data_IF_236083790871
#
_entry.id   IF_236083790871
#
_cell.length_a   1.000
_cell.length_b   1.000
_cell.length_c   1.000
_cell.angle_alpha   90.00
_cell.angle_beta   90.00
_cell.angle_gamma   90.00
#
_symmetry.space_group_name_H-M   'P 1'
#
loop_
_entity.id
_entity.type
_entity.pdbx_description
1 polymer ?
#
# COMPACT_ATOMS: atom_id res chain seq x y z
N UNK A 1 50.75 -11.89 -49.11
CA UNK A 1 49.83 -12.91 -48.42
C UNK A 1 49.64 -12.13 -47.06
N UNK A 2 48.45 -11.87 -47.39
CA UNK A 2 47.55 -10.67 -46.60
C UNK A 2 47.07 -11.87 -45.61
N UNK A 3 46.88 -11.53 -44.82
CA UNK A 3 45.75 -12.03 -43.38
C UNK A 3 44.95 -10.87 -42.33
N UNK A 4 44.00 -10.72 -42.88
CA UNK A 4 42.80 -10.10 -42.15
C UNK A 4 42.83 -10.92 -41.03
N UNK A 5 43.12 -10.17 -39.99
CA UNK A 5 42.67 -10.43 -38.32
C UNK A 5 41.25 -9.67 -38.18
N UNK A 6 40.03 -10.07 -38.12
CA UNK A 6 38.68 -9.64 -38.14
C UNK A 6 38.81 -9.67 -36.36
N UNK A 7 38.66 -8.46 -35.78
CA UNK A 7 38.46 -8.16 -34.36
C UNK A 7 36.50 -8.40 -34.65
N UNK A 8 36.58 -9.59 -33.74
CA UNK A 8 34.83 -9.83 -33.26
C UNK A 8 34.46 -9.23 -31.97
N UNK A 9 34.19 -7.76 -32.63
CA UNK A 9 33.22 -6.69 -31.61
C UNK A 9 32.26 -7.66 -30.83
N UNK A 10 32.48 -8.14 -29.08
CA UNK A 10 31.68 -8.24 -28.54
C UNK A 10 30.78 -7.64 -28.12
N UNK A 11 29.15 -7.41 -28.63
CA UNK A 11 28.05 -6.89 -28.04
C UNK A 11 28.02 -7.29 -26.97
N UNK A 12 28.54 -6.46 -26.17
CA UNK A 12 27.58 -6.11 -24.69
C UNK A 12 25.83 -6.08 -24.55
N UNK A 13 25.54 -6.62 -24.57
CA UNK A 13 24.05 -6.53 -24.54
C UNK A 13 23.94 -6.33 -22.70
N UNK A 14 24.33 -5.07 -22.34
CA UNK A 14 23.57 -4.92 -20.96
C UNK A 14 22.32 -4.59 -21.06
N UNK A 15 21.16 -5.98 -20.93
CA UNK A 15 19.83 -5.79 -20.85
C UNK A 15 19.89 -6.10 -19.54
N UNK A 16 19.80 -4.94 -18.66
CA UNK A 16 19.65 -4.66 -17.15
C UNK A 16 18.22 -4.98 -17.08
N UNK A 17 17.56 -6.39 -16.84
CA UNK A 17 16.23 -6.63 -16.30
C UNK A 17 15.72 -5.75 -15.71
N UNK A 18 15.38 -4.61 -15.72
CA UNK A 18 14.73 -3.85 -14.86
C UNK A 18 12.94 -4.15 -14.70
N UNK A 19 13.09 -4.62 -13.14
CA UNK A 19 12.33 -5.16 -12.49
C UNK A 19 10.43 -4.27 -12.78
N UNK A 20 9.46 -4.73 -13.36
CA UNK A 20 8.73 -3.97 -13.59
C UNK A 20 8.20 -3.14 -12.55
N UNK A 21 7.39 -2.05 -12.80
CA UNK A 21 6.81 -1.63 -11.20
C UNK A 21 5.52 -1.62 -10.55
N UNK A 22 5.52 -2.24 -9.26
CA UNK A 22 4.44 -2.61 -8.85
C UNK A 22 3.43 -1.13 -8.38
N UNK A 23 2.50 -1.44 -8.68
CA UNK A 23 1.41 -0.47 -7.84
C UNK A 23 1.06 -0.84 -6.56
N UNK A 24 1.21 0.59 -5.61
CA UNK A 24 1.19 0.20 -4.47
C UNK A 24 0.11 1.43 -3.82
N UNK A 25 -1.09 1.01 -3.40
CA UNK A 25 -1.84 1.87 -2.70
C UNK A 25 -2.26 1.92 -1.30
N UNK A 26 -2.10 3.35 -0.97
CA UNK A 26 -2.67 3.52 0.08
C UNK A 26 -3.25 4.10 0.85
N UNK A 27 -4.24 3.98 2.07
CA UNK A 27 -5.64 5.29 2.03
C UNK A 27 -4.87 5.58 3.35
N UNK A 28 -6.05 6.60 3.61
CA UNK A 28 -5.71 7.50 4.58
C UNK A 28 -4.24 8.16 4.33
N UNK A 29 -3.71 8.12 3.32
CA UNK A 29 -2.08 8.65 2.90
C UNK A 29 -1.34 9.78 3.40
N UNK A 30 -2.55 10.73 3.68
CA UNK A 30 -1.74 12.01 4.20
C UNK A 30 -2.22 11.92 5.78
N UNK A 31 -2.50 10.68 6.40
CA UNK A 31 -2.69 10.69 7.63
C UNK A 31 -1.46 9.89 8.44
N UNK A 32 -0.68 10.49 9.70
CA UNK A 32 0.36 10.24 10.22
C UNK A 32 0.92 8.83 10.60
N UNK A 33 -0.07 7.30 10.20
CA UNK A 33 0.42 6.20 9.70
C UNK A 33 0.65 6.20 8.47
N UNK A 34 -0.09 6.76 6.84
CA UNK A 34 -0.22 6.56 5.75
C UNK A 34 1.46 7.22 5.40
N UNK A 35 1.63 8.76 5.90
CA UNK A 35 2.76 9.64 5.88
C UNK A 35 3.75 8.62 6.03
N UNK A 36 4.31 8.24 7.40
CA UNK A 36 5.16 7.44 7.86
C UNK A 36 5.87 6.25 7.17
N UNK A 37 5.00 5.46 6.56
CA UNK A 37 4.63 3.85 5.73
C UNK A 37 5.17 4.44 4.49
N UNK A 38 4.43 5.61 3.59
CA UNK A 38 4.98 6.16 2.16
C UNK A 38 6.35 6.39 2.26
N UNK A 39 7.64 6.63 3.18
CA UNK A 39 8.57 6.95 3.37
C UNK A 39 9.32 5.65 3.14
N UNK A 40 8.73 4.41 3.77
CA UNK A 40 9.31 3.15 3.95
C UNK A 40 9.13 2.35 2.51
N UNK A 41 7.74 2.80 1.55
CA UNK A 41 7.59 2.15 0.44
C UNK A 41 8.92 2.25 -1.17
N UNK A 42 8.80 4.03 -0.37
CA UNK A 42 9.59 5.12 -1.44
C UNK A 42 10.93 4.39 -1.42
N UNK A 43 11.53 3.91 0.18
CA UNK A 43 12.91 4.12 -0.16
C UNK A 43 13.12 2.30 -0.12
N UNK A 44 12.41 1.56 -0.78
CA UNK A 44 12.47 0.32 -0.58
C UNK A 44 12.54 -0.72 0.35
N UNK A 45 11.96 -0.45 1.93
CA UNK A 45 12.37 -0.90 2.63
C UNK A 45 11.07 -2.22 2.93
N UNK A 46 9.88 -2.30 2.55
CA UNK A 46 8.76 -3.30 1.87
C UNK A 46 8.97 -3.48 1.10
N UNK A 47 9.63 -3.36 -0.46
CA UNK A 47 9.01 -4.54 -1.42
C UNK A 47 10.43 -5.01 -1.98
N UNK A 48 11.60 -4.50 -1.68
CA UNK A 48 13.27 -4.80 -1.55
C UNK A 48 13.99 -3.34 -2.14
N UNK A 49 14.91 -3.10 -2.68
CA UNK A 49 16.02 -1.92 -2.63
C UNK A 49 16.08 -1.72 -3.93
N UNK A 50 15.37 -2.50 -5.25
CA UNK A 50 15.53 -2.89 -5.94
C UNK A 50 14.42 -3.14 -7.18
N UNK A 51 13.10 -3.05 -6.33
CA UNK A 51 11.84 -3.12 -6.67
C UNK A 51 10.77 -1.37 -6.94
N UNK A 52 10.75 -1.30 -8.08
CA UNK A 52 10.26 0.11 -8.50
C UNK A 52 8.76 -0.13 -8.30
N UNK A 53 7.91 0.97 -7.43
CA UNK A 53 6.95 1.42 -7.23
C UNK A 53 5.96 2.58 -7.95
N UNK A 54 4.87 2.38 -8.11
CA UNK A 54 3.58 3.36 -8.42
C UNK A 54 2.99 3.66 -7.19
N UNK A 55 3.51 4.77 -6.59
CA UNK A 55 2.56 5.19 -5.75
C UNK A 55 0.83 5.77 -5.92
N UNK A 56 0.18 4.87 -5.02
CA UNK A 56 -1.55 5.16 -5.27
C UNK A 56 -1.94 5.74 -3.88
N UNK A 57 -2.18 6.95 -3.92
CA UNK A 57 -2.34 7.46 -2.56
C UNK A 57 -3.95 8.02 -2.82
N UNK A 58 -4.82 7.43 -1.76
CA UNK A 58 -6.43 7.30 -1.39
C UNK A 58 -6.31 8.71 -0.05
N UNK A 59 -7.32 9.25 -0.43
CA UNK A 59 -7.53 10.34 0.73
C UNK A 59 -9.12 10.64 0.18
N UNK A 60 -9.63 10.98 1.59
CA UNK A 60 -10.99 11.61 1.64
C UNK A 60 -10.92 13.45 0.86
N UNK A 61 -12.30 14.08 0.43
CA UNK A 61 -12.10 15.41 -0.37
C UNK A 61 -11.67 15.93 1.03
N UNK A 62 -12.00 16.07 2.10
CA UNK A 62 -11.15 16.99 2.92
C UNK A 62 -9.56 17.66 3.30
N UNK A 63 -9.11 15.75 3.18
CA UNK A 63 -7.81 15.49 3.05
C UNK A 63 -7.21 15.87 2.13
N UNK A 64 -7.36 15.99 0.79
CA UNK A 64 -6.90 16.35 -0.55
C UNK A 64 -5.54 17.54 -0.33
N UNK A 65 -5.83 18.60 -0.13
CA UNK A 65 -4.75 19.56 -0.12
C UNK A 65 -3.89 19.04 0.95
N UNK A 66 -4.10 18.48 1.84
CA UNK A 66 -2.68 17.88 2.67
C UNK A 66 -1.88 16.88 2.09
N UNK A 67 -2.72 15.84 0.99
CA UNK A 67 -2.65 15.05 0.12
C UNK A 67 -1.06 15.64 -1.08
N UNK A 68 -1.60 16.49 -1.40
CA UNK A 68 -1.04 17.58 -2.62
C UNK A 68 0.33 17.90 -1.80
N UNK A 69 0.48 18.47 -0.21
CA UNK A 69 1.37 18.62 0.27
C UNK A 69 2.43 17.22 0.29
N UNK A 70 2.09 16.36 0.62
CA UNK A 70 2.30 15.17 0.55
C UNK A 70 2.68 14.04 -0.83
N UNK A 71 2.57 14.56 -1.56
CA UNK A 71 2.85 13.81 -2.97
C UNK A 71 3.91 15.37 -3.39
N UNK A 72 3.99 16.59 -2.83
CA UNK A 72 5.00 17.40 -3.07
C UNK A 72 6.50 16.93 -2.44
N UNK A 73 6.37 16.53 -0.99
CA UNK A 73 7.57 16.12 0.01
C UNK A 73 8.02 14.66 -0.90
N UNK A 74 7.19 13.96 -1.63
CA UNK A 74 7.71 12.58 -2.25
C UNK A 74 8.46 13.04 -3.40
N UNK A 75 8.22 13.76 -4.05
CA UNK A 75 8.86 14.17 -5.81
C UNK A 75 10.06 15.04 -5.26
N UNK A 76 10.09 15.71 -4.07
CA UNK A 76 11.34 16.55 -3.66
C UNK A 76 12.40 15.46 -3.29
N UNK A 77 11.87 14.13 -2.76
CA UNK A 77 12.82 13.60 -2.00
C UNK A 77 13.87 12.58 -3.15
N UNK A 78 13.26 12.75 -4.25
CA UNK A 78 13.75 12.19 -5.49
C UNK A 78 13.82 10.87 -5.56
N UNK A 79 13.25 9.73 -4.95
CA UNK A 79 13.32 8.10 -4.81
C UNK A 79 13.61 7.75 -6.07
N UNK A 80 14.99 7.17 -6.36
CA UNK A 80 14.90 6.21 -7.46
C UNK A 80 14.04 5.28 -7.83
N UNK A 81 13.18 4.50 -6.34
CA UNK A 81 12.32 3.66 -6.86
C UNK A 81 11.52 4.07 -7.28
N UNK A 82 10.69 5.04 -6.95
CA UNK A 82 9.56 5.65 -7.15
C UNK A 82 9.02 6.05 -8.50
N UNK A 83 8.26 5.47 -9.59
CA UNK A 83 8.20 5.61 -10.88
C UNK A 83 7.16 6.15 -11.23
N UNK A 84 6.09 6.47 -10.33
CA UNK A 84 4.77 7.44 -10.53
C UNK A 84 4.15 7.54 -8.99
N UNK A 85 3.19 8.66 -9.22
CA UNK A 85 2.85 9.40 -7.87
C UNK A 85 1.33 9.89 -8.07
N UNK A 86 -0.03 8.57 -7.69
CA UNK A 86 -1.02 9.41 -8.19
C UNK A 86 -2.08 9.43 -6.46
N UNK A 87 -2.26 10.94 -6.65
CA UNK A 87 -3.10 11.44 -5.37
C UNK A 87 -4.44 11.51 -5.92
N UNK A 88 -5.36 10.88 -5.16
CA UNK A 88 -6.99 11.26 -5.29
C UNK A 88 -8.10 10.76 -4.19
N UNK A 89 -8.95 11.42 -4.17
CA UNK A 89 -10.47 10.74 -3.38
C UNK A 89 -10.80 9.73 -4.01
N UNK A 90 -10.51 9.13 -5.62
CA UNK A 90 -11.97 8.26 -5.88
C UNK A 90 -11.19 6.71 -5.78
N UNK A 91 -11.48 5.70 -5.28
CA UNK A 91 -11.23 4.63 -4.63
C UNK A 91 -10.66 3.91 -5.90
N UNK A 92 -11.36 3.87 -7.07
CA UNK A 92 -11.53 3.11 -8.59
C UNK A 92 -10.14 3.70 -9.24
N UNK A 93 -9.86 4.92 -9.16
CA UNK A 93 -8.60 5.43 -10.07
C UNK A 93 -7.61 5.09 -8.72
N UNK A 94 -7.44 5.01 -7.42
CA UNK A 94 -6.82 4.39 -5.73
C UNK A 94 -6.20 3.27 -6.59
N UNK A 95 -7.02 2.32 -6.25
CA UNK A 95 -6.83 0.92 -6.78
C UNK A 95 -7.40 0.20 -7.74
N UNK A 96 -6.74 0.71 -9.10
CA UNK A 96 -6.98 0.51 -10.23
C UNK A 96 -4.94 -0.22 -10.40
N UNK A 97 -5.40 -1.88 -11.50
CA UNK A 97 -4.47 -2.20 -11.36
C UNK A 97 -3.43 -2.90 -10.11
N UNK A 98 -3.85 -2.33 -8.78
CA UNK A 98 -3.04 -2.42 -7.41
C UNK A 98 -2.41 -3.95 -7.61
N UNK A 99 -0.97 -4.08 -7.16
CA UNK A 99 -0.37 -5.47 -6.95
C UNK A 99 -0.58 -5.33 -4.98
N UNK A 100 -0.74 -4.61 -4.18
CA UNK A 100 -0.16 -4.56 -3.09
C UNK A 100 -1.16 -3.40 -2.62
N UNK A 101 -1.95 -3.43 -1.46
CA UNK A 101 -2.71 -2.11 -0.68
C UNK A 101 -2.65 -2.04 0.52
N UNK A 102 -2.53 -0.93 1.40
CA UNK A 102 -2.78 -0.67 2.37
C UNK A 102 -3.86 -0.30 3.10
N UNK A 103 -4.72 -0.32 3.41
CA UNK A 103 -5.87 0.33 3.77
C UNK A 103 -5.87 1.10 5.38
N UNK A 104 -4.77 1.65 5.31
CA UNK A 104 -4.56 2.27 6.81
C UNK A 104 -5.65 3.82 6.80
N UNK A 105 -6.16 4.27 5.98
CA UNK A 105 -7.10 5.52 6.80
C UNK A 105 -8.45 4.72 7.32
N UNK A 106 -8.90 5.48 8.32
CA UNK A 106 -10.40 4.79 9.26
C UNK A 106 -10.74 5.98 9.83
N UNK A 107 -12.02 5.59 10.77
CA UNK A 107 -12.16 7.02 11.39
C UNK A 107 -11.53 7.09 13.06
N UNK A 108 -11.18 7.84 13.44
CA UNK A 108 -10.65 7.38 14.70
C UNK A 108 -11.56 7.34 15.89
N UNK A 109 -11.22 6.69 17.18
CA UNK A 109 -12.00 6.30 17.91
C UNK A 109 -12.06 7.80 19.33
N UNK A 110 -13.56 8.24 19.17
CA UNK A 110 -13.67 9.50 19.82
C UNK A 110 -13.57 8.83 21.44
N UNK A 111 -13.51 9.25 22.53
CA UNK A 111 -13.96 9.22 23.90
C UNK A 111 -15.29 8.78 24.32
N UNK A 112 -15.97 9.24 23.43
CA UNK A 112 -17.70 8.87 23.83
C UNK A 112 -17.62 7.53 22.71
N UNK A 113 -16.96 7.03 21.89
CA UNK A 113 -17.10 5.67 21.32
C UNK A 113 -17.08 4.38 21.97
N UNK A 114 -17.90 3.68 22.13
CA UNK A 114 -17.87 2.00 21.94
C UNK A 114 -17.16 1.33 21.15
N UNK A 115 -16.79 0.49 21.12
CA UNK A 115 -16.17 -0.62 19.63
C UNK A 115 -17.14 -0.92 18.99
N UNK A 116 -19.07 -1.28 19.39
CA UNK A 116 -19.60 -1.15 18.17
C UNK A 116 -19.80 -0.40 17.37
N UNK A 117 -19.90 1.43 18.50
CA UNK A 117 -20.02 2.48 17.41
C UNK A 117 -18.92 2.72 16.56
N UNK A 118 -17.55 2.25 16.67
CA UNK A 118 -16.45 2.46 15.89
C UNK A 118 -16.76 1.32 14.83
N UNK A 119 -17.40 0.32 14.86
CA UNK A 119 -17.29 -0.47 13.62
C UNK A 119 -18.39 -0.26 12.98
N UNK A 120 -19.73 0.37 13.59
CA UNK A 120 -20.47 1.37 12.84
C UNK A 120 -19.90 2.14 11.64
N UNK A 121 -19.07 2.82 12.24
CA UNK A 121 -19.00 4.27 11.65
C UNK A 121 -17.75 3.88 10.25
N UNK A 122 -16.93 2.76 10.72
CA UNK A 122 -15.70 2.14 9.83
C UNK A 122 -16.84 1.20 8.48
N UNK A 123 -17.78 0.64 8.94
CA UNK A 123 -18.04 -0.37 8.11
C UNK A 123 -18.39 -0.06 6.41
N UNK A 124 -18.82 1.23 6.70
CA UNK A 124 -19.82 1.52 4.94
C UNK A 124 -17.90 1.93 4.47
N UNK A 125 -17.16 2.51 4.83
CA UNK A 125 -15.65 3.05 4.24
C UNK A 125 -15.14 1.54 3.74
N UNK A 126 -15.32 0.47 4.71
CA UNK A 126 -14.78 -0.61 4.05
C UNK A 126 -15.44 -1.67 3.15
N UNK A 127 -16.59 -1.40 3.24
CA UNK A 127 -17.46 -1.57 2.28
C UNK A 127 -17.47 -1.26 0.85
N UNK A 128 -17.12 -0.06 1.03
CA UNK A 128 -16.92 0.95 -0.50
C UNK A 128 -15.52 0.57 -0.89
N UNK A 129 -14.86 0.25 -0.35
CA UNK A 129 -13.11 -0.19 -0.56
C UNK A 129 -13.04 -1.21 -1.31
N UNK A 130 -13.97 -2.23 -0.44
CA UNK A 130 -13.94 -3.59 -0.93
C UNK A 130 -14.61 -3.87 -2.31
N UNK A 131 -15.06 -3.30 -2.35
CA UNK A 131 -16.09 -3.00 -4.13
C UNK A 131 -15.34 -2.61 -4.97
N UNK A 132 -14.68 -1.32 -4.41
CA UNK A 132 -13.72 -1.07 -5.41
C UNK A 132 -12.53 -1.64 -5.75
N UNK A 133 -11.96 -2.43 -4.79
CA UNK A 133 -10.77 -3.61 -4.86
C UNK A 133 -11.24 -4.49 -5.99
N UNK A 134 -12.47 -5.09 -5.09
CA UNK A 134 -13.13 -6.28 -6.31
C UNK A 134 -13.08 -6.07 -7.38
N UNK A 135 -13.40 -4.32 -8.26
CA UNK A 135 -13.80 -4.04 -9.62
C UNK A 135 -12.82 -3.47 -10.18
N UNK A 136 -11.39 -3.07 -9.92
CA UNK A 136 -10.39 -2.55 -10.69
C UNK A 136 -8.66 -3.16 -10.43
N UNK A 137 -9.17 -3.79 -8.60
CA UNK A 137 -7.80 -4.15 -8.44
C UNK A 137 -6.91 -5.36 -9.58
N UNK A 138 -5.98 -5.62 -9.35
CA UNK A 138 -5.32 -6.64 -9.73
C UNK A 138 -5.78 -8.18 -9.17
N UNK A 139 -5.91 -8.97 -9.95
CA UNK A 139 -6.34 -10.39 -9.21
C UNK A 139 -5.49 -11.15 -8.49
N UNK A 140 -4.65 -10.88 -8.48
CA UNK A 140 -3.06 -11.10 -7.40
C UNK A 140 -2.94 -10.50 -6.21
N UNK A 141 -4.10 -8.86 -6.44
CA UNK A 141 -3.55 -8.24 -5.16
C UNK A 141 -3.32 -8.35 -4.01
N UNK A 142 -2.51 -8.17 -2.86
CA UNK A 142 -2.51 -8.45 -1.55
C UNK A 142 -2.67 -7.11 -0.91
N UNK A 143 -3.70 -7.85 -0.06
CA UNK A 143 -4.51 -6.52 0.51
C UNK A 143 -4.02 -6.39 2.35
N UNK A 144 -3.89 -5.61 3.04
CA UNK A 144 -3.31 -5.44 4.50
C UNK A 144 -4.71 -4.36 4.91
N UNK A 145 -4.88 -4.67 6.35
CA UNK A 145 -5.99 -4.11 6.28
C UNK A 145 -4.98 -3.27 8.11
N UNK A 146 -5.11 -1.82 8.26
CA UNK A 146 -4.48 -1.30 9.09
C UNK A 146 -5.17 -0.89 10.26
N UNK A 147 -6.13 0.12 9.77
CA UNK A 147 -7.15 0.40 9.97
C UNK A 147 -8.01 0.04 11.08
N UNK A 148 -8.20 0.50 12.54
CA UNK A 148 -8.98 -0.58 13.29
C UNK A 148 -10.35 -0.07 13.49
N UNK A 149 -11.31 -1.19 13.57
CA UNK A 149 -10.93 -2.78 14.37
C UNK A 149 -10.41 -3.28 13.08
N UNK A 150 -9.08 -3.57 12.35
CA UNK A 150 -8.54 -4.22 11.71
C UNK A 150 -8.98 -5.45 11.57
N UNK A 151 -9.36 -6.51 12.35
CA UNK A 151 -9.58 -7.86 11.75
C UNK A 151 -11.03 -7.87 11.27
N UNK A 152 -11.78 -6.88 12.13
CA UNK A 152 -13.27 -6.78 11.69
C UNK A 152 -13.69 -5.87 9.54
N UNK A 153 -12.58 -4.70 10.08
CA UNK A 153 -12.41 -3.87 9.15
C UNK A 153 -11.83 -5.20 7.60
N UNK A 154 -10.76 -6.12 7.88
CA UNK A 154 -10.23 -6.79 6.78
C UNK A 154 -11.47 -7.57 6.50
N UNK A 155 -12.51 -8.23 6.98
CA UNK A 155 -13.44 -9.53 6.98
C UNK A 155 -14.62 -8.53 6.14
N UNK A 156 -14.87 -7.46 6.71
CA UNK A 156 -15.66 -6.41 5.42
C UNK A 156 -15.34 -6.31 4.22
N UNK A 157 -13.87 -6.02 4.12
CA UNK A 157 -13.41 -5.61 2.67
C UNK A 157 -13.80 -6.69 1.89
N UNK A 158 -12.73 -7.52 2.22
CA UNK A 158 -12.88 -9.05 2.25
C UNK A 158 -14.50 -9.48 1.00
N UNK A 159 -15.25 -9.84 2.48
CA UNK A 159 -16.58 -10.15 2.07
C UNK A 159 -17.41 -9.14 0.77
N UNK A 160 -16.96 -8.30 0.36
CA UNK A 160 -17.12 -7.33 -0.30
C UNK A 160 -16.32 -7.29 -1.78
N UNK A 161 -14.99 -8.06 -2.11
CA UNK A 161 -14.26 -8.67 -2.68
C UNK A 161 -14.04 -9.75 -3.51
N UNK A 162 -15.33 -10.63 -3.72
CA UNK A 162 -15.78 -11.75 -4.12
C UNK A 162 -15.13 -12.17 -5.16
N UNK A 163 -14.49 -11.69 -6.31
CA UNK A 163 -13.31 -11.73 -7.22
C UNK A 163 -11.81 -11.78 -6.71
N UNK A 164 -11.48 -11.42 -5.52
CA UNK A 164 -10.28 -11.98 -4.93
C UNK A 164 -10.19 -12.63 -3.88
N UNK A 165 -9.15 -13.61 -3.50
CA UNK A 165 -9.52 -15.33 -3.05
C UNK A 165 -9.29 -14.33 -1.55
N UNK A 166 -9.71 -14.81 -0.85
CA UNK A 166 -9.50 -14.74 1.16
C UNK A 166 -8.37 -14.37 1.33
N UNK A 167 -7.41 -15.82 0.64
CA UNK A 167 -6.11 -15.48 1.44
C UNK A 167 -5.29 -14.32 0.89
N UNK A 168 -5.72 -13.60 0.30
CA UNK A 168 -4.59 -12.33 -0.33
C UNK A 168 -5.25 -11.35 1.04
N UNK A 169 -6.25 -11.36 1.94
CA UNK A 169 -6.33 -10.23 2.90
C UNK A 169 -5.89 -10.74 4.00
N UNK A 170 -5.09 -9.62 4.71
CA UNK A 170 -5.06 -9.62 6.16
C UNK A 170 -5.15 -8.60 6.74
N UNK A 171 -5.26 -8.88 8.12
CA UNK A 171 -5.34 -7.64 9.14
C UNK A 171 -4.00 -7.61 10.10
N UNK A 172 -3.84 -5.81 10.30
CA UNK A 172 -2.30 -6.13 11.14
C UNK A 172 -2.29 -6.36 12.32
N UNK A 173 -1.80 -7.31 13.11
CA UNK A 173 -2.22 -7.69 14.27
C UNK A 173 -0.68 -7.95 14.79
N UNK A 174 0.38 -7.19 14.19
CA UNK A 174 1.63 -7.38 14.83
C UNK A 174 2.18 -6.54 15.85
N UNK A 175 1.29 -5.41 16.21
CA UNK A 175 1.59 -4.75 17.60
C UNK A 175 1.17 -5.81 18.55
N UNK A 176 0.19 -6.45 18.76
CA UNK A 176 -1.12 -7.80 19.78
C UNK A 176 0.50 -8.16 20.08
N UNK A 177 0.61 -8.98 18.94
CA UNK A 177 2.23 -10.16 19.33
C UNK A 177 3.18 -9.31 20.04
N UNK A 178 3.24 -8.27 19.15
CA UNK A 178 4.43 -7.60 20.29
C UNK A 178 4.67 -7.27 21.54
N UNK A 179 2.75 -6.98 21.89
CA UNK A 179 2.92 -6.48 23.26
C UNK A 179 2.72 -8.19 24.01
N UNK A 180 1.98 -9.03 23.87
CA UNK A 180 2.03 -10.26 23.99
C UNK A 180 3.66 -10.76 24.63
N UNK A 181 4.36 -11.00 23.59
CA UNK A 181 5.87 -11.06 23.58
C UNK A 181 6.88 -10.17 24.61
N UNK A 182 6.58 -9.15 25.04
CA UNK A 182 6.85 -8.20 25.74
C UNK A 182 6.48 -8.67 27.17
N UNK A 183 4.96 -8.73 27.20
CA UNK A 183 4.90 -8.65 28.60
C UNK A 183 5.15 -10.36 29.41
N UNK A 184 5.08 -11.48 28.38
CA UNK A 184 5.98 -12.52 29.02
C UNK A 184 7.27 -12.48 29.33
N UNK A 185 7.78 -11.72 28.47
CA UNK A 185 9.56 -11.68 28.61
C UNK A 185 9.87 -10.89 29.65
N UNK A 186 8.93 -9.84 30.49
CA UNK A 186 8.58 -9.08 31.69
C UNK A 186 8.31 -10.37 32.92
N UNK A 187 7.82 -11.17 32.76
CA UNK A 187 7.35 -12.44 34.01
C UNK A 187 8.47 -13.20 33.88
N UNK A 188 9.46 -13.71 32.87
CA UNK A 188 9.59 -14.73 32.70
C UNK A 188 11.47 -14.46 33.93
#
# INVERSE_FOLDING_TARGET
MSGDSEEGASKVTDETDEKKAIRVAVTGAAGNIGYALLWRIASGDCFGKDQPVILQLLEIPPGMQRLDGVVMELRDSAFALVHGIIGTDDPNIAFRDADAIFLVGSRPRTKDMDRSDLVAANGPIFVGQGKAINEVASTNVKVITVGNPCNTNALIANANAPRIPSSQFSAMTRLDQNRAVGQMAERS
#
